data_IF_109123345976
#
_entry.id   IF_109123345976
#
_cell.length_a   1.000
_cell.length_b   1.000
_cell.length_c   1.000
_cell.angle_alpha   90.00
_cell.angle_beta   90.00
_cell.angle_gamma   90.00
#
_symmetry.space_group_name_H-M   'P 1'
#
loop_
_entity.id
_entity.type
_entity.pdbx_description
1 polymer ?
#
# COMPACT_ATOMS: atom_id res chain seq x y z
N UNK A 1 -28.03 -23.13 -5.77
CA UNK A 1 -27.18 -22.81 -4.92
C UNK A 1 -26.32 -21.53 -4.50
N UNK A 2 -26.04 -21.16 -5.93
CA UNK A 2 -24.88 -20.33 -6.49
C UNK A 2 -25.45 -18.61 -5.40
N UNK A 3 -26.55 -18.53 -6.03
CA UNK A 3 -26.94 -17.22 -5.10
C UNK A 3 -27.31 -17.11 -4.09
N UNK A 4 -27.40 -18.11 -3.39
CA UNK A 4 -27.68 -18.21 -1.72
C UNK A 4 -26.44 -18.11 -1.25
N UNK A 5 -25.12 -18.49 -1.61
CA UNK A 5 -23.55 -18.59 -1.66
C UNK A 5 -23.69 -16.96 -1.41
N UNK A 6 -23.54 -16.05 -2.80
CA UNK A 6 -23.55 -14.88 -2.90
C UNK A 6 -24.38 -14.21 -2.00
N UNK A 7 -25.49 -14.23 -1.38
CA UNK A 7 -26.23 -13.36 -0.99
C UNK A 7 -25.78 -13.56 0.84
N UNK A 8 -25.53 -14.97 1.32
CA UNK A 8 -24.67 -14.96 2.77
C UNK A 8 -23.66 -14.37 2.40
N UNK A 9 -22.74 -14.41 1.74
CA UNK A 9 -21.21 -13.63 1.68
C UNK A 9 -22.00 -11.96 1.64
N UNK A 10 -22.36 -11.38 0.85
CA UNK A 10 -22.85 -10.23 0.59
C UNK A 10 -23.83 -9.99 1.89
N UNK A 11 -24.04 -10.61 3.23
CA UNK A 11 -24.78 -10.01 4.28
C UNK A 11 -23.51 -10.20 5.15
N UNK A 12 -22.50 -10.98 5.01
CA UNK A 12 -21.48 -11.05 6.11
C UNK A 12 -20.17 -9.90 6.40
N UNK A 13 -20.30 -9.83 4.77
CA UNK A 13 -19.35 -8.56 4.08
C UNK A 13 -20.25 -7.66 5.24
N UNK A 14 -21.35 -7.10 4.77
CA UNK A 14 -22.54 -6.08 4.84
C UNK A 14 -22.33 -5.71 6.88
N UNK A 15 -22.21 -7.27 7.78
CA UNK A 15 -21.83 -6.98 8.72
C UNK A 15 -20.73 -6.90 9.40
N UNK A 16 -19.89 -6.75 9.01
CA UNK A 16 -18.57 -6.77 8.99
C UNK A 16 -17.86 -5.27 9.01
N UNK A 17 -18.81 -4.74 7.81
CA UNK A 17 -18.50 -2.95 7.50
C UNK A 17 -19.22 -2.42 8.70
N UNK A 18 -20.55 -3.10 9.39
CA UNK A 18 -20.67 -2.28 10.57
C UNK A 18 -20.24 -2.26 11.33
N UNK A 19 -19.57 -3.78 11.52
CA UNK A 19 -18.12 -3.88 12.99
C UNK A 19 -16.98 -3.06 12.91
N UNK A 20 -16.47 -2.42 11.92
CA UNK A 20 -15.56 -2.04 11.62
C UNK A 20 -15.93 -0.27 11.65
N UNK A 21 -16.69 0.32 11.00
CA UNK A 21 -17.28 1.26 11.33
C UNK A 21 -17.62 1.61 13.25
N UNK A 22 -18.16 0.40 13.59
CA UNK A 22 -18.28 0.64 14.98
C UNK A 22 -16.94 0.82 15.78
N UNK A 23 -15.82 -0.23 15.68
CA UNK A 23 -14.40 0.04 15.98
C UNK A 23 -13.96 1.27 15.40
N UNK A 24 -14.18 1.65 14.14
CA UNK A 24 -13.35 2.89 14.09
C UNK A 24 -13.76 4.27 15.40
N UNK A 25 -15.32 4.01 15.63
CA UNK A 25 -15.87 5.39 16.32
C UNK A 25 -15.84 5.15 17.26
N UNK A 26 -15.08 4.26 17.82
CA UNK A 26 -14.74 3.67 19.14
C UNK A 26 -13.20 4.18 19.35
N UNK A 27 -12.46 3.96 18.34
CA UNK A 27 -10.90 4.62 18.72
C UNK A 27 -10.83 5.44 18.23
N UNK A 28 -11.51 6.62 17.59
CA UNK A 28 -11.71 8.19 17.30
C UNK A 28 -11.97 8.49 18.64
N UNK A 29 -12.54 7.87 19.65
CA UNK A 29 -13.51 8.41 20.88
C UNK A 29 -12.12 8.10 21.84
N UNK A 30 -11.24 7.41 22.02
CA UNK A 30 -10.15 7.47 23.14
C UNK A 30 -8.68 7.89 22.62
N UNK A 31 -7.96 8.24 23.08
CA UNK A 31 -7.61 9.32 22.72
C UNK A 31 -6.01 8.83 22.96
N UNK A 32 -6.17 7.63 23.23
CA UNK A 32 -4.34 6.90 23.35
C UNK A 32 -4.30 5.78 22.10
N UNK A 33 -3.05 6.18 21.27
CA UNK A 33 -2.34 5.29 20.69
C UNK A 33 -3.33 5.02 19.43
N UNK A 34 -4.20 5.18 19.36
CA UNK A 34 -5.54 5.06 18.26
C UNK A 34 -5.08 5.21 17.05
N UNK A 35 -4.12 5.86 16.57
CA UNK A 35 -3.80 6.33 15.24
C UNK A 35 -3.62 4.91 14.58
N UNK A 36 -2.66 3.92 15.18
CA UNK A 36 -2.57 2.37 14.34
C UNK A 36 -3.94 1.58 14.45
N UNK A 37 -4.93 1.82 15.52
CA UNK A 37 -5.88 0.90 15.58
C UNK A 37 -7.00 1.83 14.68
N UNK A 38 -7.29 3.37 14.41
CA UNK A 38 -8.12 3.75 13.21
C UNK A 38 -7.38 3.31 11.93
N UNK A 39 -6.17 3.23 11.96
CA UNK A 39 -5.44 2.84 10.64
C UNK A 39 -5.83 1.57 10.06
N UNK A 40 -5.85 0.38 11.01
CA UNK A 40 -6.63 -0.67 10.96
C UNK A 40 -7.84 -0.47 10.48
N UNK A 41 -8.87 0.17 11.43
CA UNK A 41 -9.86 0.00 11.13
C UNK A 41 -10.90 0.47 9.27
N UNK A 42 -9.62 1.64 9.08
CA UNK A 42 -9.85 1.52 7.72
C UNK A 42 -9.41 0.85 6.69
N UNK A 43 -8.13 0.28 7.02
CA UNK A 43 -7.92 -1.10 6.08
C UNK A 43 -8.92 -2.07 5.92
N UNK A 44 -9.57 -2.14 7.07
CA UNK A 44 -10.23 -3.55 7.08
C UNK A 44 -11.61 -2.87 6.08
N UNK A 45 -12.10 -1.11 6.70
CA UNK A 45 -12.95 -0.82 5.64
C UNK A 45 -13.22 -0.89 3.96
N UNK A 46 -11.48 -0.58 3.88
CA UNK A 46 -11.34 -0.86 2.54
C UNK A 46 -11.44 -1.91 1.90
N UNK A 47 -11.33 -2.77 2.52
CA UNK A 47 -11.24 -4.58 2.11
C UNK A 47 -12.37 -4.92 1.78
N UNK A 48 -13.52 -4.55 2.95
CA UNK A 48 -14.79 -4.89 3.00
C UNK A 48 -15.71 -4.21 1.61
N UNK A 49 -15.35 -2.83 1.63
CA UNK A 49 -15.68 -2.64 0.32
C UNK A 49 -15.38 -2.99 -0.88
N UNK A 50 -13.95 -3.36 -1.22
CA UNK A 50 -13.32 -4.37 -2.41
C UNK A 50 -14.51 -5.67 -2.75
N UNK A 51 -14.27 -6.76 -1.12
CA UNK A 51 -14.70 -7.64 -1.71
C UNK A 51 -16.87 -7.44 -2.10
N UNK A 52 -16.95 -6.17 -1.89
CA UNK A 52 -18.45 -5.52 -2.68
C UNK A 52 -18.27 -5.42 -3.78
N UNK A 53 -17.38 -4.94 -4.44
CA UNK A 53 -16.84 -4.71 -5.71
C UNK A 53 -17.34 -3.22 -5.78
N UNK A 54 -17.12 -2.33 -4.32
CA UNK A 54 -17.62 -0.57 -4.25
C UNK A 54 -16.36 -0.31 -4.13
N UNK A 55 -15.31 -0.49 -5.43
CA UNK A 55 -13.89 0.63 -5.48
C UNK A 55 -14.00 1.49 -4.92
N UNK A 56 -14.78 2.37 -5.46
CA UNK A 56 -14.59 3.61 -4.99
C UNK A 56 -14.16 4.50 -3.81
N UNK A 57 -15.30 3.11 -3.02
CA UNK A 57 -15.27 3.37 -1.20
C UNK A 57 -13.95 2.62 -1.08
N UNK A 58 -13.63 1.62 -1.40
CA UNK A 58 -12.05 1.02 -1.07
C UNK A 58 -10.90 1.67 -1.01
N UNK A 59 -10.69 2.28 -2.00
CA UNK A 59 -10.06 3.67 -2.39
C UNK A 59 -10.05 4.84 -1.32
N UNK A 60 -11.01 5.10 -0.67
CA UNK A 60 -11.46 6.21 -0.64
C UNK A 60 -10.65 5.58 1.15
N UNK A 61 -11.43 4.84 1.87
CA UNK A 61 -10.67 3.66 2.86
C UNK A 61 -9.05 3.75 2.67
N UNK A 62 -8.78 3.10 2.27
CA UNK A 62 -7.33 2.95 1.80
C UNK A 62 -6.05 3.79 1.64
N UNK A 63 -6.68 5.03 1.28
CA UNK A 63 -5.55 6.34 1.19
C UNK A 63 -5.92 6.81 2.76
N UNK A 64 -7.15 7.01 3.71
CA UNK A 64 -7.39 7.02 4.64
C UNK A 64 -6.27 6.46 5.95
N UNK A 65 -5.85 4.95 5.41
CA UNK A 65 -5.36 4.14 6.23
C UNK A 65 -3.86 4.96 5.80
N UNK A 66 -3.57 4.94 4.88
CA UNK A 66 -2.16 4.90 4.29
C UNK A 66 -1.28 6.78 4.93
N UNK A 67 -2.58 7.47 4.85
CA UNK A 67 -1.71 8.71 5.82
C UNK A 67 -1.73 8.96 6.85
N UNK A 68 -2.36 7.34 7.92
CA UNK A 68 -2.03 7.60 8.99
C UNK A 68 -0.76 6.28 9.38
N UNK A 69 -0.93 5.43 8.34
CA UNK A 69 0.31 4.79 8.38
C UNK A 69 1.54 5.18 8.38
N UNK A 70 1.67 6.17 7.53
CA UNK A 70 2.96 6.80 6.69
C UNK A 70 3.26 7.77 7.99
N UNK A 71 2.47 8.66 8.73
CA UNK A 71 2.91 9.09 9.52
C UNK A 71 3.16 8.72 10.91
N UNK A 72 2.56 7.75 11.10
CA UNK A 72 3.11 6.94 12.55
C UNK A 72 4.23 6.37 12.33
N UNK A 73 4.37 5.69 11.40
CA UNK A 73 5.57 4.73 10.78
C UNK A 73 5.54 3.22 12.04
N UNK A 74 4.60 3.51 12.52
CA UNK A 74 4.13 2.05 13.78
C UNK A 74 3.24 1.03 12.54
N UNK A 75 2.47 1.33 11.60
CA UNK A 75 2.10 0.08 10.54
C UNK A 75 3.01 -0.27 10.12
N UNK A 76 2.49 -1.84 9.92
CA UNK A 76 2.82 -3.35 9.78
C UNK A 76 2.06 -3.65 8.13
N UNK A 77 1.17 -2.98 8.15
CA UNK A 77 0.84 -3.42 6.75
C UNK A 77 0.60 -2.73 5.70
N UNK A 78 1.63 -1.50 5.89
CA UNK A 78 1.74 -0.75 4.62
C UNK A 78 2.07 -1.16 3.38
N UNK A 79 2.44 -2.45 3.20
CA UNK A 79 3.05 -2.93 2.00
C UNK A 79 1.63 -3.73 1.11
N UNK A 80 0.65 -4.09 2.03
CA UNK A 80 -0.55 -4.79 1.71
C UNK A 80 -1.48 -3.71 1.22
N UNK A 81 -1.46 -2.59 1.90
CA UNK A 81 -2.10 -1.26 1.29
C UNK A 81 -1.91 -1.04 0.23
N UNK A 82 -0.81 -1.01 -0.29
CA UNK A 82 -0.19 -0.63 -1.40
C UNK A 82 -0.13 -1.40 -2.58
N UNK A 83 -0.13 -2.90 -2.28
CA UNK A 83 -1.04 -3.45 -2.90
C UNK A 83 -2.49 -3.53 -3.08
N UNK A 84 -3.03 -3.74 -2.10
CA UNK A 84 -4.83 -3.62 -2.15
C UNK A 84 -5.01 -2.46 -3.45
N UNK A 85 -4.07 -1.22 -2.92
CA UNK A 85 -4.96 0.11 -4.22
C UNK A 85 -4.28 0.06 -5.12
N UNK A 86 -3.29 -0.69 -5.64
CA UNK A 86 -2.58 -0.91 -7.23
C UNK A 86 -3.83 -2.21 -7.70
N UNK A 87 -4.76 -2.87 -7.24
CA UNK A 87 -5.60 -3.90 -7.14
C UNK A 87 -6.54 -2.97 -7.33
N UNK A 88 -6.78 -2.21 -7.08
CA UNK A 88 -8.22 -1.55 -7.04
C UNK A 88 -8.33 -0.39 -7.93
N UNK A 89 -7.02 -0.13 -8.53
CA UNK A 89 -7.25 1.08 -9.45
C UNK A 89 -6.94 -0.01 -10.73
N UNK A 90 -6.62 -1.13 -10.62
CA UNK A 90 -6.61 -1.81 -11.78
C UNK A 90 -8.19 -2.32 -12.04
N UNK A 91 -8.50 -2.44 -11.14
CA UNK A 91 -10.20 -2.86 -11.45
C UNK A 91 -10.91 -1.79 -11.91
N UNK A 92 -11.04 -0.49 -11.57
CA UNK A 92 -11.03 0.76 -12.01
C UNK A 92 -11.18 1.30 -13.38
N UNK A 93 -9.68 0.41 -13.86
CA UNK A 93 -9.24 0.54 -15.10
C UNK A 93 -8.25 1.78 -15.71
N UNK A 94 -7.99 2.47 -13.85
CA UNK A 94 -6.70 3.28 -13.84
C UNK A 94 -5.70 3.00 -13.75
N UNK A 95 -4.54 2.43 -14.77
CA UNK A 95 -3.73 1.68 -14.69
C UNK A 95 -2.59 2.24 -14.79
N UNK A 96 -2.78 3.83 -14.72
CA UNK A 96 -1.28 4.61 -14.30
C UNK A 96 -1.43 4.77 -12.94
N UNK A 97 -2.50 5.12 -12.40
CA UNK A 97 -2.45 4.86 -10.77
C UNK A 97 -2.06 3.70 -10.01
N UNK A 98 -2.86 2.29 -11.02
CA UNK A 98 -2.16 1.13 -10.36
C UNK A 98 -0.48 0.70 -10.28
N UNK A 99 0.00 1.20 -11.42
CA UNK A 99 1.47 0.86 -11.70
C UNK A 99 1.95 1.90 -11.01
N UNK A 100 1.61 3.06 -10.40
CA UNK A 100 2.34 3.98 -9.55
C UNK A 100 2.12 2.99 -8.24
N UNK A 101 1.25 2.49 -7.60
CA UNK A 101 1.05 2.01 -6.35
C UNK A 101 1.70 0.60 -6.37
N UNK A 102 1.83 -0.14 -7.18
CA UNK A 102 2.22 -1.52 -7.65
C UNK A 102 4.52 -0.37 -7.09
N UNK A 103 4.18 0.36 -8.05
CA UNK A 103 5.90 0.91 -7.84
C UNK A 103 6.20 1.29 -6.16
N UNK A 104 5.54 1.68 -6.11
CA UNK A 104 5.46 1.87 -4.08
C UNK A 104 5.60 1.42 -3.62
N UNK A 105 5.16 0.07 -3.62
CA UNK A 105 5.46 -1.42 -2.62
C UNK A 105 6.91 -2.22 -3.04
N UNK A 106 7.58 -1.46 -4.04
CA UNK A 106 9.01 -1.71 -4.12
C UNK A 106 9.78 -1.54 -2.96
N UNK A 107 10.98 -2.46 -3.25
CA UNK A 107 12.30 -2.33 -1.81
C UNK A 107 12.82 -0.76 -1.69
N UNK A 108 12.71 -0.04 -2.98
CA UNK A 108 13.56 0.99 -3.45
C UNK A 108 12.70 2.47 -2.29
N UNK A 109 10.94 2.10 -2.20
CA UNK A 109 10.05 3.10 -1.43
C UNK A 109 10.51 2.74 0.23
N UNK A 110 10.85 1.50 0.74
CA UNK A 110 11.24 1.58 2.12
C UNK A 110 12.75 2.27 1.95
N UNK A 111 13.39 2.16 1.61
CA UNK A 111 14.83 2.67 1.28
C UNK A 111 14.56 4.19 1.85
N UNK A 112 13.87 4.77 0.38
CA UNK A 112 13.03 6.21 0.32
C UNK A 112 13.08 6.62 2.06
N UNK A 113 12.04 5.61 2.91
CA UNK A 113 11.39 6.20 3.98
C UNK A 113 12.41 5.82 4.95
N UNK A 114 13.29 5.01 5.26
CA UNK A 114 14.61 4.65 5.90
C UNK A 114 15.22 5.66 5.70
N UNK A 115 15.77 5.98 4.47
CA UNK A 115 17.18 7.14 4.24
C UNK A 115 17.09 8.21 4.45
N UNK A 116 15.39 8.97 4.61
CA UNK A 116 15.47 10.47 4.44
C UNK A 116 15.55 11.04 3.69
N UNK A 117 15.05 11.21 2.20
CA UNK A 117 14.92 12.23 0.86
C UNK A 117 16.77 12.64 1.07
N UNK A 118 17.08 11.55 0.49
CA UNK A 118 18.13 11.46 -1.03
C UNK A 118 17.68 11.67 -2.16
N UNK A 119 17.57 13.03 -2.34
CA UNK A 119 17.02 13.61 -4.21
C UNK A 119 17.74 12.50 -5.08
N UNK A 120 16.55 12.01 -5.38
CA UNK A 120 17.26 10.67 -6.76
C UNK A 120 15.71 10.88 -7.51
N UNK A 121 15.45 12.37 -7.25
CA UNK A 121 14.42 13.16 -8.71
C UNK A 121 15.45 13.38 -10.24
N UNK A 122 15.43 11.78 -10.69
CA UNK A 122 15.55 11.69 -11.96
C UNK A 122 15.15 10.07 -12.68
N UNK A 123 13.77 10.41 -13.48
CA UNK A 123 13.21 9.05 -13.66
C UNK A 123 14.30 8.03 -14.74
N UNK A 124 14.91 9.04 -15.32
CA UNK A 124 16.02 8.59 -16.12
C UNK A 124 17.32 7.98 -15.32
N UNK A 125 17.69 8.49 -14.33
CA UNK A 125 18.66 8.07 -13.51
C UNK A 125 18.22 6.68 -12.83
N UNK A 126 17.04 5.82 -12.23
CA UNK A 126 16.45 5.05 -11.92
C UNK A 126 16.31 3.75 -13.14
N UNK A 127 15.81 4.20 -14.56
CA UNK A 127 15.89 3.17 -15.48
C UNK A 127 17.72 3.06 -15.51
N UNK A 128 18.04 4.22 -15.88
CA UNK A 128 19.69 3.83 -16.02
C UNK A 128 20.43 2.82 -14.92
N UNK A 129 20.15 3.19 -13.50
CA UNK A 129 20.41 1.92 -12.41
C UNK A 129 19.94 0.86 -12.64
N UNK A 130 18.84 0.68 -13.06
CA UNK A 130 18.24 -0.78 -13.51
C UNK A 130 18.40 -1.43 -14.45
N UNK A 131 18.76 -0.71 -15.80
CA UNK A 131 19.51 -0.99 -17.15
C UNK A 131 20.87 -1.52 -16.82
N UNK A 132 21.25 -0.87 -16.17
CA UNK A 132 22.98 -0.74 -15.55
C UNK A 132 23.35 -1.98 -15.08
N UNK A 133 22.44 -2.40 -13.96
CA UNK A 133 22.70 -3.46 -12.81
C UNK A 133 21.83 -5.24 -13.58
N UNK A 134 20.99 -4.86 -14.72
CA UNK A 134 20.45 -5.62 -15.79
C UNK A 134 21.23 -6.10 -16.59
N UNK A 135 22.42 -5.11 -16.67
CA UNK A 135 23.65 -5.47 -17.77
C UNK A 135 24.87 -5.54 -17.64
N UNK A 136 25.32 -5.58 -16.22
CA UNK A 136 26.63 -5.84 -15.65
C UNK A 136 26.46 -6.88 -14.40
N UNK A 137 26.11 -7.77 -15.42
CA UNK A 137 26.25 -9.09 -14.20
C UNK A 137 27.72 -9.37 -14.52
N UNK A 138 28.56 -8.96 -14.15
CA UNK A 138 30.09 -9.24 -14.28
C UNK A 138 30.74 -8.27 -12.86
N UNK A 139 30.63 -8.78 -11.77
CA UNK A 139 30.59 -8.20 -10.25
C UNK A 139 32.68 -7.76 -9.78
N UNK A 140 32.86 -8.14 -11.05
CA UNK A 140 34.45 -8.76 -11.20
C UNK A 140 35.42 -7.27 -11.29
N UNK A 141 35.35 -6.28 -12.10
CA UNK A 141 35.94 -4.88 -12.13
C UNK A 141 35.41 -3.79 -11.19
N UNK A 142 34.52 -3.85 -10.50
CA UNK A 142 34.15 -2.98 -9.30
C UNK A 142 34.94 -3.04 -8.35
N UNK A 143 35.65 -4.17 -8.29
CA UNK A 143 36.54 -3.82 -6.66
C UNK A 143 37.83 -3.14 -7.16
N UNK A 144 38.14 -3.35 -8.12
CA UNK A 144 39.83 -3.23 -8.58
C UNK A 144 40.48 -1.04 -8.92
N UNK A 145 39.09 -1.03 -8.54
CA UNK A 145 38.88 0.89 -8.61
C UNK A 145 38.74 1.51 -7.59
N UNK A 146 38.24 1.04 -6.63
CA UNK A 146 37.57 1.42 -5.40
C UNK A 146 39.46 1.41 -4.12
N UNK A 147 40.14 0.35 -4.63
CA UNK A 147 41.52 0.03 -3.63
C UNK A 147 42.68 0.90 -3.87
N UNK A 148 42.16 1.92 -5.01
CA UNK A 148 43.69 2.37 -5.39
C UNK A 148 43.82 4.17 -5.28
N UNK A 149 42.47 4.34 -4.18
CA UNK A 149 42.11 6.12 -4.09
C UNK A 149 42.21 6.10 -2.88
#
# INVERSE_FOLDING_TARGET
>A
MEVGRNLLDISKVNEAIQLFHFALCFNLQTLRDSDVDVAASYYWLGRSYEDKGEYDKAIEYYEKDLKISLNTQRSNHIDALYHSLGVVHQNEGEYDKAIKYHFSTSPLCRLKQQFGFVNTTNHTYIAYIYLFISSQLDVSSLIFSISNI
#
